data_IF_782729066264
#
_entry.id   IF_782729066264
#
_cell.length_a   1.000
_cell.length_b   1.000
_cell.length_c   1.000
_cell.angle_alpha   90.00
_cell.angle_beta   90.00
_cell.angle_gamma   90.00
#
_symmetry.space_group_name_H-M   'P 1'
#
loop_
_entity.id
_entity.type
_entity.pdbx_description
1 polymer ?
#
# COMPACT_ATOMS: atom_id res chain seq x y z
N UNK A 1 -0.09 -33.46 7.12
CA UNK A 1 -0.55 -34.27 8.39
C UNK A 1 -1.68 -33.70 8.44
N UNK A 2 -2.97 -33.03 9.14
CA UNK A 2 -3.79 -32.39 8.88
C UNK A 2 -3.96 -32.21 10.70
N UNK A 3 -3.70 -31.42 11.44
CA UNK A 3 -3.87 -31.21 12.92
C UNK A 3 -5.39 -31.69 13.76
N UNK A 4 -5.72 -32.74 14.37
CA UNK A 4 -6.53 -32.98 15.01
C UNK A 4 -7.63 -31.48 15.53
N UNK A 5 -8.96 -31.42 14.49
CA UNK A 5 -9.69 -30.76 15.35
C UNK A 5 -10.04 -30.87 16.80
N UNK A 6 -10.01 -29.44 17.13
CA UNK A 6 -10.63 -29.33 18.87
C UNK A 6 -11.51 -29.98 18.88
N UNK A 7 -12.69 -30.51 18.35
CA UNK A 7 -14.03 -31.36 18.28
C UNK A 7 -13.61 -32.69 18.90
N UNK A 8 -12.57 -33.29 18.49
CA UNK A 8 -11.77 -34.72 18.83
C UNK A 8 -11.65 -34.37 20.60
N UNK A 9 -10.74 -33.40 20.53
CA UNK A 9 -10.08 -33.02 22.31
C UNK A 9 -11.87 -33.19 22.93
N UNK A 10 -12.81 -32.24 22.58
CA UNK A 10 -14.24 -32.19 23.63
C UNK A 10 -15.20 -33.31 23.53
N UNK A 11 -15.00 -34.58 22.85
CA UNK A 11 -15.69 -35.12 23.15
C UNK A 11 -15.61 -36.27 24.22
N UNK A 12 -16.73 -36.47 25.19
CA UNK A 12 -16.92 -37.05 25.96
C UNK A 12 -17.56 -35.10 27.12
N UNK A 13 -16.97 -34.13 26.65
CA UNK A 13 -17.34 -33.36 27.53
C UNK A 13 -18.98 -32.61 27.21
N UNK A 14 -19.85 -32.72 27.87
CA UNK A 14 -21.20 -32.46 28.14
C UNK A 14 -21.81 -31.37 27.05
N UNK A 15 -20.81 -29.35 27.71
CA UNK A 15 -21.29 -28.73 26.84
C UNK A 15 -20.41 -28.44 25.65
N UNK A 16 -19.24 -29.11 25.46
CA UNK A 16 -18.69 -28.97 23.90
C UNK A 16 -17.41 -27.47 24.64
N UNK A 17 -17.69 -26.74 25.68
CA UNK A 17 -17.11 -25.31 25.86
C UNK A 17 -17.99 -24.12 26.09
N UNK A 18 -19.19 -24.64 26.04
CA UNK A 18 -20.12 -23.65 25.52
C UNK A 18 -20.83 -23.23 26.81
N UNK A 19 -20.46 -24.25 28.08
CA UNK A 19 -20.92 -23.92 29.57
C UNK A 19 -22.30 -24.48 30.00
N UNK A 20 -22.67 -24.42 31.18
CA UNK A 20 -24.29 -24.53 31.50
C UNK A 20 -25.06 -23.71 31.66
N UNK A 21 -25.30 -23.07 32.13
CA UNK A 21 -26.32 -21.71 32.25
C UNK A 21 -26.77 -20.61 30.95
N UNK A 22 -25.45 -20.12 29.90
CA UNK A 22 -26.01 -19.60 28.42
C UNK A 22 -25.68 -21.07 27.73
N UNK A 23 -26.76 -21.63 27.00
CA UNK A 23 -25.60 -22.28 25.70
C UNK A 23 -25.46 -22.13 24.32
N UNK A 24 -24.87 -22.70 23.57
CA UNK A 24 -24.60 -21.98 22.29
C UNK A 24 -26.05 -22.71 21.42
N UNK A 25 -26.88 -21.48 21.78
CA UNK A 25 -28.05 -21.22 20.52
C UNK A 25 -27.84 -20.67 19.77
N UNK A 26 -29.11 -20.59 18.15
CA UNK A 26 -28.60 -20.13 16.83
C UNK A 26 -28.90 -18.78 17.01
N UNK A 27 -27.90 -17.95 16.66
CA UNK A 27 -28.06 -16.31 16.62
C UNK A 27 -28.39 -15.39 17.44
N UNK A 28 -27.63 -15.69 19.01
CA UNK A 28 -28.46 -15.12 20.18
C UNK A 28 -28.77 -13.54 19.83
N UNK A 29 -27.62 -12.90 18.87
CA UNK A 29 -27.51 -11.38 18.72
C UNK A 29 -27.71 -10.87 17.40
N UNK A 30 -28.62 -11.99 16.89
CA UNK A 30 -28.89 -11.43 15.49
C UNK A 30 -27.95 -11.88 14.77
N UNK A 31 -28.50 -11.74 12.82
CA UNK A 31 -27.83 -12.68 12.05
C UNK A 31 -27.01 -11.21 11.36
N UNK A 32 -25.48 -11.22 10.94
CA UNK A 32 -24.44 -10.30 10.30
C UNK A 32 -24.45 -9.33 10.68
N UNK A 33 -24.30 -7.98 10.34
CA UNK A 33 -24.11 -6.99 10.84
C UNK A 33 -25.53 -6.23 12.06
N UNK A 34 -26.01 -7.15 12.29
CA UNK A 34 -27.41 -6.58 12.90
C UNK A 34 -27.20 -5.97 14.02
N UNK A 35 -27.97 -4.55 14.32
CA UNK A 35 -27.65 -3.75 15.70
C UNK A 35 -26.93 -3.33 15.81
N UNK A 36 -26.48 -2.62 14.68
CA UNK A 36 -25.06 -1.61 14.72
C UNK A 36 -25.12 -0.04 15.07
N UNK A 37 -26.61 0.26 15.18
CA UNK A 37 -27.17 1.10 16.14
C UNK A 37 -27.81 1.05 17.53
N UNK A 38 -27.49 -0.31 17.61
CA UNK A 38 -28.53 -0.79 18.90
C UNK A 38 -28.00 -1.40 19.64
N UNK A 39 -28.12 -2.79 20.38
CA UNK A 39 -27.07 -3.84 20.97
C UNK A 39 -25.81 -3.58 20.50
N UNK A 40 -25.41 -3.32 19.55
CA UNK A 40 -24.07 -3.21 18.86
C UNK A 40 -23.38 -2.28 18.91
N UNK A 41 -24.26 -1.36 18.81
CA UNK A 41 -23.33 0.21 18.70
C UNK A 41 -22.17 0.43 19.77
N UNK A 42 -21.93 0.11 20.71
CA UNK A 42 -20.59 -0.18 21.20
C UNK A 42 -19.41 -0.40 20.58
N UNK A 43 -19.77 -1.89 19.76
CA UNK A 43 -18.76 -2.08 19.14
C UNK A 43 -18.35 -1.58 17.74
N UNK A 44 -18.83 -1.12 17.35
CA UNK A 44 -18.92 -0.54 16.01
C UNK A 44 -18.35 0.71 15.93
N UNK A 45 -19.06 1.88 17.40
CA UNK A 45 -18.25 2.70 17.66
C UNK A 45 -17.08 2.38 18.04
N UNK A 46 -16.38 1.43 18.85
CA UNK A 46 -15.24 1.76 19.38
C UNK A 46 -14.24 0.91 17.87
N UNK A 47 -14.71 0.12 16.84
CA UNK A 47 -13.78 -0.77 16.56
C UNK A 47 -13.87 -0.42 14.67
N UNK A 48 -14.76 0.31 14.47
CA UNK A 48 -15.42 0.40 12.90
C UNK A 48 -16.19 2.11 13.06
N UNK A 49 -15.45 3.38 13.83
CA UNK A 49 -15.67 4.17 14.25
C UNK A 49 -16.85 5.06 13.16
N UNK A 50 -16.44 5.30 11.68
CA UNK A 50 -16.52 5.34 10.04
C UNK A 50 -17.60 4.65 9.16
N UNK A 51 -18.09 3.19 10.09
CA UNK A 51 -19.05 2.21 8.99
C UNK A 51 -20.11 2.97 8.60
N UNK A 52 -20.59 3.97 9.54
CA UNK A 52 -22.05 4.65 9.40
C UNK A 52 -22.15 6.36 8.62
N UNK A 53 -22.72 6.53 7.79
CA UNK A 53 -22.80 7.51 7.09
C UNK A 53 -22.54 7.76 5.84
N UNK A 54 -22.43 8.74 5.13
CA UNK A 54 -21.85 9.13 3.26
C UNK A 54 -20.91 10.36 3.89
N UNK A 55 -19.52 10.26 2.66
CA UNK A 55 -18.67 11.13 3.09
C UNK A 55 -18.17 11.26 1.64
N UNK A 56 -17.60 12.65 1.17
CA UNK A 56 -17.47 12.73 -0.52
C UNK A 56 -18.19 12.81 -1.28
N UNK A 57 -17.80 13.32 -2.85
CA UNK A 57 -18.61 13.00 -3.74
C UNK A 57 -18.92 11.42 -4.78
N UNK A 58 -20.25 11.54 -5.18
CA UNK A 58 -20.08 10.04 -5.93
C UNK A 58 -19.46 10.51 -7.39
N UNK A 59 -18.48 9.73 -7.78
CA UNK A 59 -17.89 9.67 -8.96
C UNK A 59 -18.60 8.42 -9.57
N UNK A 60 -19.45 9.03 -10.47
CA UNK A 60 -20.30 7.95 -11.67
C UNK A 60 -18.59 7.36 -12.56
N UNK A 61 -19.47 6.14 -13.06
CA UNK A 61 -18.38 5.67 -14.25
C UNK A 61 -16.50 5.98 -14.15
N UNK A 62 -16.10 5.32 -12.73
CA UNK A 62 -15.04 5.70 -12.72
C UNK A 62 -14.06 4.65 -13.50
N UNK A 63 -13.49 5.53 -14.65
CA UNK A 63 -12.14 4.62 -14.97
C UNK A 63 -10.74 4.76 -14.15
N UNK A 64 -10.76 3.68 -13.52
CA UNK A 64 -9.35 3.34 -12.92
C UNK A 64 -7.98 3.70 -13.33
N UNK A 65 -8.26 2.70 -14.82
CA UNK A 65 -6.68 2.86 -15.46
C UNK A 65 -6.20 4.15 -15.61
N UNK A 66 -7.23 5.04 -16.26
CA UNK A 66 -6.69 6.83 -16.26
C UNK A 66 -5.94 7.20 -15.23
N UNK A 67 -6.77 6.88 -13.61
CA UNK A 67 -6.32 7.36 -12.18
C UNK A 67 -5.14 6.97 -11.76
N UNK A 68 -4.96 5.91 -12.65
CA UNK A 68 -3.14 5.17 -11.65
C UNK A 68 -1.93 6.10 -12.22
N UNK A 69 -1.68 6.16 -10.97
CA UNK A 69 -0.31 7.06 -11.16
C UNK A 69 0.25 6.71 -9.83
N UNK A 70 1.22 5.63 -10.10
CA UNK A 70 1.86 4.83 -9.17
C UNK A 70 2.92 5.99 -8.90
N UNK A 71 3.53 6.27 -7.65
CA UNK A 71 4.62 6.92 -7.71
C UNK A 71 6.14 6.39 -6.67
N UNK A 72 7.37 6.71 -7.48
CA UNK A 72 8.49 6.44 -6.76
C UNK A 72 9.07 7.55 -6.23
N UNK A 73 9.80 6.92 -4.57
CA UNK A 73 10.58 8.44 -4.23
C UNK A 73 11.77 8.13 -5.05
N UNK A 74 12.91 9.77 -5.07
CA UNK A 74 13.81 9.76 -5.07
C UNK A 74 15.48 8.87 -4.89
N UNK A 75 14.98 8.41 -3.72
CA UNK A 75 15.77 7.48 -2.85
C UNK A 75 15.68 6.02 -3.16
N UNK A 76 14.73 5.90 -4.10
CA UNK A 76 14.74 4.36 -4.52
C UNK A 76 15.02 4.32 -5.76
N UNK A 77 15.32 5.27 -6.88
CA UNK A 77 15.27 4.93 -8.18
C UNK A 77 16.87 4.54 -8.58
N UNK A 78 18.13 4.68 -7.62
CA UNK A 78 19.17 3.64 -7.92
C UNK A 78 19.24 2.46 -7.75
N UNK A 79 17.81 2.08 -7.10
CA UNK A 79 17.25 0.45 -6.59
C UNK A 79 16.46 -0.20 -7.54
N UNK A 80 16.33 0.41 -8.89
CA UNK A 80 15.95 0.10 -10.20
C UNK A 80 16.75 -0.31 -11.25
N UNK A 81 18.15 0.42 -10.87
CA UNK A 81 19.26 -0.56 -11.50
C UNK A 81 19.51 -1.83 -11.21
N UNK A 82 20.49 -2.24 -12.28
CA UNK A 82 20.78 -3.81 -12.55
C UNK A 82 22.35 -3.77 -11.39
N UNK A 83 22.42 -4.95 -11.05
CA UNK A 83 23.63 -4.72 -9.65
C UNK A 83 24.72 -4.70 -10.47
N UNK A 84 25.07 -4.91 -11.83
CA UNK A 84 26.16 -4.33 -12.15
C UNK A 84 26.34 -2.91 -12.82
N UNK A 85 25.70 -2.67 -13.77
CA UNK A 85 25.43 -1.27 -14.16
C UNK A 85 25.47 -0.22 -12.76
N UNK A 86 24.84 -0.31 -11.60
CA UNK A 86 25.49 -0.07 -10.17
C UNK A 86 26.76 0.41 -9.70
N UNK A 87 27.03 -1.24 -9.88
CA UNK A 87 28.56 -1.03 -9.49
C UNK A 87 29.66 0.02 -10.20
N UNK A 88 29.26 -0.31 -12.03
CA UNK A 88 29.91 0.73 -12.84
C UNK A 88 29.70 2.09 -12.15
N UNK A 89 28.72 2.75 -11.85
CA UNK A 89 28.14 3.99 -12.00
C UNK A 89 28.84 4.28 -10.49
N UNK A 90 28.87 3.45 -9.50
CA UNK A 90 29.65 3.86 -8.04
C UNK A 90 31.08 4.10 -8.53
N UNK A 91 32.26 3.53 -9.19
CA UNK A 91 33.11 3.31 -9.52
C UNK A 91 33.71 4.70 -10.42
N UNK A 92 32.62 4.86 -11.40
CA UNK A 92 32.74 6.23 -12.39
C UNK A 92 32.41 6.92 -12.15
N UNK A 93 32.65 8.10 -11.48
CA UNK A 93 31.47 9.65 -11.29
C UNK A 93 31.27 10.42 -12.26
N UNK A 94 32.28 9.89 -13.60
CA UNK A 94 31.89 10.71 -14.91
C UNK A 94 30.43 10.32 -15.67
N UNK A 95 30.08 9.27 -15.17
CA UNK A 95 28.51 8.58 -15.80
C UNK A 95 27.37 9.08 -15.44
N UNK A 96 27.12 9.74 -15.65
CA UNK A 96 25.29 9.75 -15.48
C UNK A 96 24.26 8.79 -15.69
N UNK A 97 23.86 7.88 -15.00
CA UNK A 97 23.12 6.93 -15.27
C UNK A 97 21.68 7.34 -15.67
N UNK A 98 20.97 6.94 -16.91
CA UNK A 98 19.39 6.83 -17.36
C UNK A 98 18.57 6.22 -16.68
N UNK A 99 17.75 6.51 -16.08
CA UNK A 99 16.60 5.84 -15.40
C UNK A 99 15.45 5.88 -15.77
N UNK A 100 14.76 5.21 -16.65
CA UNK A 100 13.89 5.09 -17.04
C UNK A 100 12.31 4.38 -16.15
N UNK A 101 11.73 5.31 -15.52
CA UNK A 101 10.62 4.69 -14.35
C UNK A 101 9.42 3.90 -14.77
N UNK A 102 9.44 4.34 -16.03
CA UNK A 102 8.57 3.95 -16.50
C UNK A 102 8.45 2.27 -17.35
N UNK A 103 9.43 1.61 -17.14
CA UNK A 103 9.82 0.59 -17.40
C UNK A 103 9.53 -0.28 -16.47
N UNK A 104 9.58 0.09 -15.05
CA UNK A 104 9.28 -0.68 -14.07
C UNK A 104 7.45 -0.24 -14.08
N UNK A 105 7.16 0.26 -14.57
CA UNK A 105 5.31 0.55 -13.90
C UNK A 105 5.22 1.39 -12.96
N UNK A 106 6.05 3.08 -12.66
CA UNK A 106 5.95 4.00 -12.40
C UNK A 106 5.25 4.70 -13.32
N UNK A 107 4.99 6.03 -12.84
CA UNK A 107 4.31 6.94 -13.33
C UNK A 107 4.27 8.78 -13.53
N UNK A 108 5.06 8.50 -11.52
CA UNK A 108 5.21 9.90 -11.03
C UNK A 108 6.79 9.91 -10.20
N UNK A 109 7.29 10.84 -10.24
CA UNK A 109 8.19 10.59 -9.64
C UNK A 109 8.26 11.69 -8.24
N UNK A 110 8.83 11.44 -7.37
CA UNK A 110 8.58 12.22 -5.72
C UNK A 110 9.81 12.41 -5.40
N UNK A 111 9.64 13.56 -5.04
CA UNK A 111 11.03 13.95 -4.08
C UNK A 111 11.61 12.94 -2.96
N UNK A 112 12.55 12.82 -2.38
CA UNK A 112 13.02 11.87 -1.55
C UNK A 112 14.88 12.26 -1.22
N UNK A 113 15.03 11.93 -0.75
CA UNK A 113 16.69 11.37 -0.02
C UNK A 113 17.39 11.30 -0.74
N UNK A 114 18.16 11.99 -1.88
CA UNK A 114 18.89 11.21 -3.01
C UNK A 114 19.87 10.47 -2.29
N UNK A 115 20.18 9.22 -2.33
CA UNK A 115 20.97 8.26 -2.04
C UNK A 115 22.40 8.80 -2.49
N UNK A 116 23.12 8.79 -3.16
CA UNK A 116 23.95 9.62 -3.97
C UNK A 116 24.21 11.44 -4.25
N UNK A 117 24.66 12.02 -3.98
CA UNK A 117 25.14 13.92 -4.69
C UNK A 117 25.54 13.89 -5.85
N UNK A 118 25.38 12.37 -7.04
CA UNK A 118 26.01 12.55 -8.01
C UNK A 118 24.61 12.48 -9.43
N UNK A 119 24.92 13.01 -10.63
CA UNK A 119 23.58 14.02 -11.50
C UNK A 119 23.41 12.88 -12.25
N UNK A 120 22.16 12.87 -12.30
CA UNK A 120 21.21 11.51 -13.04
C UNK A 120 19.86 12.08 -13.50
N UNK A 121 19.82 11.29 -14.93
CA UNK A 121 18.70 11.70 -15.46
C UNK A 121 17.30 10.32 -15.71
N UNK A 122 16.61 11.11 -14.96
CA UNK A 122 15.18 10.42 -14.92
C UNK A 122 14.54 10.56 -16.24
N UNK A 123 13.75 9.59 -16.26
CA UNK A 123 12.60 9.75 -17.44
C UNK A 123 11.07 9.40 -16.66
N UNK A 124 10.22 10.14 -16.61
CA UNK A 124 8.71 9.51 -16.17
C UNK A 124 7.57 10.62 -16.99
N UNK A 125 6.35 10.12 -16.65
CA UNK A 125 4.93 10.85 -17.12
C UNK A 125 5.44 12.00 -16.50
N UNK A 126 4.93 12.20 -15.07
CA UNK A 126 5.01 12.98 -14.16
C UNK A 126 6.24 13.32 -13.01
N UNK A 127 6.82 14.73 -12.66
CA UNK A 127 7.41 14.90 -11.39
C UNK A 127 6.59 15.77 -10.60
N UNK A 128 6.88 15.94 -9.37
CA UNK A 128 6.47 16.72 -8.39
C UNK A 128 7.66 18.20 -8.18
N UNK A 129 7.28 19.61 -8.10
CA UNK A 129 8.13 20.41 -8.38
C UNK A 129 9.71 20.17 -7.35
N UNK A 130 9.40 20.03 -6.24
CA UNK A 130 10.85 19.22 -5.13
C UNK A 130 11.67 17.96 -6.02
N UNK A 131 10.61 17.42 -6.70
CA UNK A 131 11.92 16.25 -7.30
C UNK A 131 12.58 16.77 -8.15
N UNK A 132 11.64 17.66 -9.26
CA UNK A 132 12.61 18.79 -10.64
C UNK A 132 13.63 19.54 -10.07
N UNK A 133 13.70 20.03 -8.74
CA UNK A 133 14.42 21.12 -8.03
C UNK A 133 15.60 20.49 -7.37
N UNK A 134 15.34 19.01 -6.66
CA UNK A 134 16.69 18.16 -6.57
C UNK A 134 17.33 17.60 -7.28
N UNK A 135 16.78 16.95 -8.24
CA UNK A 135 17.56 16.31 -9.55
C UNK A 135 18.42 17.77 -10.18
N UNK A 136 17.79 18.92 -10.17
CA UNK A 136 18.31 20.09 -10.56
C UNK A 136 19.71 20.77 -10.02
N UNK A 137 19.25 20.17 -8.39
CA UNK A 137 20.55 20.78 -7.64
C UNK A 137 21.70 19.86 -7.67
N UNK A 138 22.06 18.55 -8.20
CA UNK A 138 22.72 17.58 -8.27
C UNK A 138 23.78 17.78 -9.53
N UNK A 139 22.97 18.54 -10.43
CA UNK A 139 23.03 18.53 -11.55
C UNK A 139 22.96 17.61 -12.71
N UNK A 140 21.70 16.94 -12.72
CA UNK A 140 21.01 15.58 -13.33
C UNK A 140 19.83 17.05 -13.94
N UNK A 141 18.75 15.55 -14.92
CA UNK A 141 18.00 16.40 -15.50
C UNK A 141 16.27 14.97 -15.51
N UNK A 142 15.77 16.01 -15.23
CA UNK A 142 13.99 15.57 -15.34
C UNK A 142 13.85 15.43 -16.78
N UNK A 143 13.35 14.53 -17.17
CA UNK A 143 13.00 14.01 -18.63
C UNK A 143 11.19 13.70 -18.49
N UNK A 144 10.46 14.65 -19.28
CA UNK A 144 9.01 14.47 -18.85
C UNK A 144 8.47 13.49 -20.55
N UNK A 145 8.53 12.14 -20.37
CA UNK A 145 8.13 11.27 -21.55
C UNK A 145 6.77 10.54 -21.28
N UNK A 146 6.01 10.87 -22.70
CA UNK A 146 4.59 10.61 -22.36
C UNK A 146 4.32 8.50 -21.98
#
# INVERSE_FOLDING_TARGET
>A
MHKDKKSRKMRGKTSHGYGRTNKHRKHPSGRGACGGFKHMRTWYMKYHPDFFGKRGMLNFHVKKNAEIKKSISLAKVYGLMDSESRKEVLNNESISPVIDVREFGYHVVVAGELPLERPLVVKARYFTKNAEQQIANVGGKAIICP
#
